data_IF_513695579221
#
_entry.id   IF_513695579221
#
_cell.length_a   1.000
_cell.length_b   1.000
_cell.length_c   1.000
_cell.angle_alpha   90.00
_cell.angle_beta   90.00
_cell.angle_gamma   90.00
#
_symmetry.space_group_name_H-M   'P 1'
#
loop_
_entity.id
_entity.type
_entity.pdbx_description
1 polymer ?
#
# COMPACT_ATOMS: atom_id res chain seq x y z
N UNK A 1 -19.76 4.13 -1.94
CA UNK A 1 -18.66 3.15 -1.77
C UNK A 1 -18.28 2.27 -3.03
N UNK A 2 -19.25 2.58 -3.77
CA UNK A 2 -19.27 1.52 -5.24
C UNK A 2 -17.89 2.75 -6.23
N UNK A 3 -18.10 3.97 -6.28
CA UNK A 3 -16.85 4.71 -6.71
C UNK A 3 -15.93 4.56 -6.50
N UNK A 4 -14.96 4.11 -5.84
CA UNK A 4 -13.35 3.50 -5.11
C UNK A 4 -13.23 2.40 -5.18
N UNK A 5 -14.33 1.43 -4.98
CA UNK A 5 -14.59 0.21 -5.27
C UNK A 5 -14.32 -0.58 -6.91
N UNK A 6 -14.73 0.41 -7.76
CA UNK A 6 -14.62 0.04 -9.47
C UNK A 6 -13.22 -0.61 -9.28
N UNK A 7 -12.31 0.58 -8.91
CA UNK A 7 -10.43 0.76 -9.61
C UNK A 7 -10.00 -0.54 -8.14
N UNK A 8 -10.50 -0.19 -7.06
CA UNK A 8 -9.99 -0.34 -5.79
C UNK A 8 -10.75 -1.72 -5.16
N UNK A 9 -11.94 -2.45 -5.49
CA UNK A 9 -12.39 -3.21 -5.46
C UNK A 9 -11.31 -4.89 -4.76
N UNK A 10 -10.29 -5.22 -6.14
CA UNK A 10 -9.50 -6.19 -6.00
C UNK A 10 -9.01 -6.51 -4.94
N UNK A 11 -8.95 -5.71 -3.97
CA UNK A 11 -7.61 -5.71 -2.60
C UNK A 11 -8.20 -5.06 -1.63
N UNK A 12 -8.17 -3.92 -2.05
CA UNK A 12 -8.50 -2.64 -0.49
C UNK A 12 -10.24 -2.12 -0.11
N UNK A 13 -10.70 -2.62 -0.80
CA UNK A 13 -12.38 -2.23 -0.32
C UNK A 13 -13.09 -3.55 -0.16
N UNK A 14 -12.38 -5.31 -0.30
CA UNK A 14 -12.50 -5.93 0.81
C UNK A 14 -12.19 -6.05 1.99
N UNK A 15 -11.26 -5.49 2.20
CA UNK A 15 -10.10 -5.82 3.29
C UNK A 15 -11.17 -4.70 4.53
N UNK A 16 -11.27 -3.20 3.42
CA UNK A 16 -11.91 -2.13 4.55
C UNK A 16 -13.42 -2.33 5.09
N UNK A 17 -14.39 -3.07 4.08
CA UNK A 17 -15.52 -2.99 4.03
C UNK A 17 -15.77 -5.02 4.68
N UNK A 18 -15.09 -5.69 5.31
CA UNK A 18 -15.20 -6.86 5.66
C UNK A 18 -15.30 -7.82 4.69
N UNK A 19 -15.60 -7.83 3.66
CA UNK A 19 -16.18 -8.89 2.26
C UNK A 19 -14.83 -10.03 2.05
N UNK A 20 -13.89 -10.08 2.97
CA UNK A 20 -13.36 -10.77 3.19
C UNK A 20 -13.93 -11.93 4.07
N UNK A 21 -14.16 -13.21 3.49
CA UNK A 21 -14.66 -14.28 4.44
C UNK A 21 -13.73 -14.81 5.75
N UNK A 22 -14.62 -14.68 6.77
CA UNK A 22 -14.02 -15.21 8.07
C UNK A 22 -13.41 -14.39 8.70
N UNK A 23 -13.54 -12.73 8.23
CA UNK A 23 -12.46 -11.65 8.49
C UNK A 23 -13.70 -10.63 8.94
N UNK A 24 -13.57 -9.62 10.40
CA UNK A 24 -14.02 -8.81 10.30
C UNK A 24 -14.19 -7.52 9.37
N UNK A 25 -14.76 -6.47 9.17
CA UNK A 25 -14.60 -5.14 8.64
C UNK A 25 -13.76 -4.34 9.67
N UNK A 26 -13.21 -3.28 8.61
CA UNK A 26 -12.23 -2.23 9.30
C UNK A 26 -12.86 -1.35 10.62
N UNK A 27 -12.62 -1.46 12.05
CA UNK A 27 -13.39 -0.88 12.80
C UNK A 27 -13.49 0.74 12.28
N UNK A 28 -13.15 1.44 11.38
CA UNK A 28 -13.33 2.77 11.49
C UNK A 28 -14.34 3.05 10.23
N UNK A 29 -14.76 1.62 9.52
CA UNK A 29 -15.79 1.56 8.33
C UNK A 29 -16.89 0.97 9.29
N UNK A 30 -16.58 -0.11 10.26
CA UNK A 30 -18.05 -0.47 10.99
C UNK A 30 -18.42 0.27 12.33
N UNK A 31 -17.48 0.32 12.94
CA UNK A 31 -18.25 1.21 14.05
C UNK A 31 -18.06 3.05 14.20
N UNK A 32 -17.03 3.64 13.32
CA UNK A 32 -17.00 5.14 12.92
C UNK A 32 -17.91 5.45 11.77
N UNK A 33 -18.60 4.31 10.85
CA UNK A 33 -18.93 4.70 10.10
C UNK A 33 -18.17 6.01 8.92
N UNK A 34 -17.10 5.77 8.93
CA UNK A 34 -15.65 6.26 7.91
C UNK A 34 -15.92 5.87 6.80
N UNK A 35 -16.46 6.45 5.74
CA UNK A 35 -15.99 6.18 4.46
C UNK A 35 -14.85 6.49 4.03
N UNK A 36 -14.42 5.93 2.90
CA UNK A 36 -13.02 6.30 1.87
C UNK A 36 -12.37 7.57 2.00
N UNK A 37 -13.80 8.75 1.94
CA UNK A 37 -13.17 9.75 1.78
C UNK A 37 -13.28 10.60 3.63
N UNK A 38 -13.61 10.28 4.25
CA UNK A 38 -13.17 10.63 5.84
C UNK A 38 -11.79 10.92 6.18
N UNK A 39 -11.03 9.84 5.49
CA UNK A 39 -9.87 9.38 5.43
C UNK A 39 -9.05 10.46 4.46
N UNK A 40 -9.21 10.21 3.35
CA UNK A 40 -8.93 10.23 2.24
C UNK A 40 -9.58 11.52 1.30
N UNK A 41 -9.92 13.14 1.68
CA UNK A 41 -10.82 14.02 1.08
C UNK A 41 -10.52 14.37 0.09
N UNK A 42 -11.15 15.03 -0.63
CA UNK A 42 -11.54 14.92 -2.31
C UNK A 42 -10.16 16.04 -2.85
N UNK A 43 -9.44 16.89 -1.85
CA UNK A 43 -7.95 17.58 -2.02
C UNK A 43 -7.14 16.68 -2.47
N UNK A 44 -6.82 15.63 -1.70
CA UNK A 44 -5.99 14.76 -1.58
C UNK A 44 -5.82 14.27 -3.17
N UNK A 45 -6.71 13.61 -3.54
CA UNK A 45 -7.36 12.92 -4.75
C UNK A 45 -6.30 13.81 -6.22
N UNK A 46 -7.50 15.28 -5.89
CA UNK A 46 -6.96 16.30 -7.12
C UNK A 46 -5.47 16.91 -6.85
N UNK A 47 -4.95 16.57 -5.81
CA UNK A 47 -3.34 16.78 -5.70
C UNK A 47 -3.19 18.52 -4.86
N UNK A 48 -1.98 19.15 -4.49
CA UNK A 48 -1.93 20.30 -4.12
C UNK A 48 -1.36 20.81 -5.09
N UNK A 49 -0.79 20.41 -6.61
CA UNK A 49 -0.10 21.13 -7.64
C UNK A 49 1.25 21.01 -7.13
N UNK A 50 2.17 20.23 -5.76
CA UNK A 50 3.32 19.70 -6.02
C UNK A 50 3.21 18.63 -6.55
N UNK A 51 4.78 18.55 -7.15
CA UNK A 51 4.97 16.97 -7.53
C UNK A 51 5.99 16.35 -6.81
N UNK A 52 5.62 14.91 -6.37
CA UNK A 52 6.27 14.24 -4.81
C UNK A 52 7.57 12.99 -5.95
N UNK A 53 7.89 13.09 -5.40
CA UNK A 53 8.84 11.50 -5.68
C UNK A 53 8.08 10.26 -6.10
N UNK A 54 7.35 10.04 -4.67
CA UNK A 54 6.67 9.09 -4.55
C UNK A 54 4.80 9.55 -3.77
N UNK A 55 4.15 8.80 -3.67
CA UNK A 55 3.07 9.03 -2.84
C UNK A 55 3.44 9.25 -1.09
N UNK A 56 4.30 8.26 -0.96
CA UNK A 56 5.00 8.78 0.68
C UNK A 56 5.43 10.31 0.62
N UNK A 57 5.91 10.62 0.60
CA UNK A 57 6.11 11.98 0.30
C UNK A 57 5.60 12.81 0.60
N UNK A 58 3.85 12.68 -0.17
CA UNK A 58 2.74 13.40 0.22
C UNK A 58 2.22 13.72 1.15
N UNK A 59 2.29 15.17 1.49
CA UNK A 59 1.84 15.32 3.52
C UNK A 59 1.06 15.45 3.25
N UNK A 60 0.02 15.78 2.72
CA UNK A 60 -1.74 15.69 2.86
C UNK A 60 -2.36 14.07 3.12
N UNK A 61 -0.92 13.21 2.93
CA UNK A 61 -1.63 11.60 2.91
C UNK A 61 -2.44 11.28 4.71
N UNK A 62 -3.36 10.80 4.62
CA UNK A 62 -3.50 10.34 6.02
C UNK A 62 -2.68 9.79 6.89
N UNK A 63 -2.92 10.34 8.58
CA UNK A 63 -1.89 10.10 9.26
C UNK A 63 -3.04 9.49 10.56
N UNK A 64 -2.70 8.24 11.20
CA UNK A 64 -3.20 7.84 12.26
C UNK A 64 -3.33 8.37 13.54
N UNK A 65 -2.46 9.18 13.73
CA UNK A 65 -2.36 10.46 14.57
C UNK A 65 -2.71 11.94 14.56
N UNK A 66 -3.70 11.73 13.53
CA UNK A 66 -4.66 13.09 12.75
C UNK A 66 -5.71 12.97 13.91
N UNK A 67 -5.99 11.47 13.69
CA UNK A 67 -7.13 10.75 14.37
C UNK A 67 -6.77 10.81 15.74
N UNK A 68 -5.77 10.13 16.56
CA UNK A 68 -4.84 9.61 17.57
C UNK A 68 -4.01 10.17 17.87
N UNK A 69 -4.02 11.30 18.22
CA UNK A 69 -2.97 12.54 18.77
C UNK A 69 -1.95 11.46 20.36
N UNK A 70 -3.49 11.00 20.93
CA UNK A 70 -2.82 10.31 22.05
C UNK A 70 -2.15 8.88 22.02
N UNK A 71 -1.84 8.26 20.88
CA UNK A 71 -1.49 6.63 20.89
C UNK A 71 -0.22 6.79 20.89
N UNK A 72 0.23 7.95 21.05
CA UNK A 72 1.96 7.73 20.77
C UNK A 72 2.49 8.82 22.45
N UNK A 73 1.58 9.08 23.25
CA UNK A 73 1.76 10.11 24.05
C UNK A 73 2.78 9.66 25.36
N UNK A 74 3.22 10.12 26.36
CA UNK A 74 3.75 9.34 27.51
C UNK A 74 3.04 9.22 28.79
N UNK A 75 2.77 7.86 28.85
CA UNK A 75 1.73 7.49 29.39
C UNK A 75 0.26 7.06 28.74
N UNK A 76 0.23 6.38 27.91
CA UNK A 76 -0.53 5.56 27.05
C UNK A 76 -0.75 4.63 28.24
N UNK A 77 -2.08 4.02 28.20
CA UNK A 77 -2.91 3.26 29.21
C UNK A 77 -2.12 1.58 28.71
N UNK A 78 -2.16 1.45 27.06
CA UNK A 78 -0.96 0.68 26.22
C UNK A 78 -0.14 1.03 25.79
N UNK A 79 1.07 -0.06 26.95
CA UNK A 79 2.41 -0.17 27.18
C UNK A 79 3.08 -0.09 25.89
N UNK A 80 2.41 -1.24 24.95
CA UNK A 80 3.09 -1.36 23.39
C UNK A 80 2.95 -0.43 22.69
N UNK A 81 2.24 0.59 23.36
CA UNK A 81 2.95 2.30 22.47
C UNK A 81 3.92 2.82 22.87
N UNK A 82 4.07 2.97 24.05
CA UNK A 82 5.10 3.37 24.22
C UNK A 82 6.66 2.31 23.98
N UNK A 83 6.76 1.02 24.11
CA UNK A 83 7.37 0.15 23.92
C UNK A 83 7.61 0.38 22.62
N UNK A 84 6.78 0.29 21.21
CA UNK A 84 6.55 0.46 20.07
C UNK A 84 7.12 1.70 19.04
N UNK A 85 6.35 2.70 19.64
CA UNK A 85 6.79 4.40 19.29
C UNK A 85 7.30 4.42 17.54
N UNK A 86 8.20 4.37 17.63
CA UNK A 86 9.10 4.60 16.13
C UNK A 86 9.98 3.36 15.55
N UNK A 87 9.51 2.30 15.69
CA UNK A 87 10.19 0.92 15.74
C UNK A 87 9.13 0.14 14.96
N UNK A 88 7.71 -0.19 15.49
CA UNK A 88 6.57 -0.88 14.72
C UNK A 88 5.66 0.15 14.45
N UNK A 89 5.34 -0.26 12.72
CA UNK A 89 3.84 0.51 12.42
C UNK A 89 2.57 0.28 12.84
N UNK A 90 2.15 0.85 12.90
CA UNK A 90 0.45 0.66 13.50
C UNK A 90 0.09 -0.34 13.37
N UNK A 91 -0.24 -0.29 11.74
CA UNK A 91 -0.85 -1.60 10.94
C UNK A 91 -0.56 -2.80 11.44
N UNK A 92 0.59 -3.10 11.81
CA UNK A 92 1.41 -4.43 12.55
C UNK A 92 0.17 -4.83 13.78
N UNK A 93 -0.34 -4.06 14.54
CA UNK A 93 -1.17 -4.30 15.30
C UNK A 93 -2.98 -3.97 14.88
N UNK A 94 -2.87 -2.87 14.33
CA UNK A 94 -4.26 -2.77 14.04
C UNK A 94 -4.62 -2.91 12.75
N UNK A 95 -3.97 -3.75 12.03
CA UNK A 95 -5.04 -4.11 10.41
C UNK A 95 -5.23 -5.98 11.03
N UNK A 96 -6.48 -6.24 10.06
CA UNK A 96 -6.37 -7.96 9.72
C UNK A 96 -5.62 -8.02 8.88
N UNK A 97 -5.95 -9.82 8.41
CA UNK A 97 -5.36 -10.37 6.71
C UNK A 97 -6.14 -9.31 5.53
N UNK A 98 -5.46 -9.34 5.13
CA UNK A 98 -5.31 -8.80 3.85
C UNK A 98 -4.60 -9.22 2.08
N UNK A 99 -5.26 -9.54 0.85
CA UNK A 99 -5.59 -9.80 0.19
C UNK A 99 -4.38 -9.62 -0.28
N UNK A 100 -3.07 -10.73 -0.86
CA UNK A 100 -2.27 -10.76 -1.51
C UNK A 100 -2.23 -11.31 -2.25
N UNK A 101 -1.48 -10.67 -3.80
CA UNK A 101 -1.51 -11.48 -4.97
C UNK A 101 -0.30 -11.72 -5.63
N UNK A 102 0.18 -13.01 -6.13
CA UNK A 102 1.56 -14.06 -6.72
C UNK A 102 0.89 -14.01 -8.03
N UNK A 103 2.55 -14.47 -8.82
CA UNK A 103 2.52 -15.05 -9.93
C UNK A 103 1.87 -14.57 -10.88
N UNK A 104 1.67 -13.10 -11.43
CA UNK A 104 0.90 -11.97 -12.41
C UNK A 104 1.94 -12.31 -13.60
N UNK A 105 1.12 -13.26 -14.45
CA UNK A 105 1.47 -13.20 -15.89
C UNK A 105 0.65 -12.77 -16.80
N UNK A 106 1.03 -11.69 -17.98
CA UNK A 106 -0.02 -10.61 -18.99
C UNK A 106 -0.46 -11.95 -19.78
N UNK A 107 -1.91 -11.82 -19.81
CA UNK A 107 -2.79 -12.71 -19.91
C UNK A 107 -3.25 -14.19 -19.44
N UNK A 108 -2.44 -14.63 -18.36
CA UNK A 108 -2.54 -15.33 -17.33
C UNK A 108 -3.45 -15.21 -16.39
N UNK A 109 -3.04 -13.90 -15.51
CA UNK A 109 -3.81 -12.96 -14.66
C UNK A 109 -2.80 -13.24 -13.33
N UNK A 110 -3.05 -13.27 -12.27
CA UNK A 110 -2.54 -13.33 -10.82
C UNK A 110 -3.01 -14.56 -9.46
N UNK A 111 -2.85 -15.08 -8.83
CA UNK A 111 -3.18 -15.78 -7.66
C UNK A 111 -3.16 -15.06 -6.56
N UNK A 112 -4.55 -15.36 -5.82
CA UNK A 112 -4.72 -13.99 -4.79
C UNK A 112 -5.12 -15.39 -3.63
N UNK A 113 -4.68 -14.64 -2.54
CA UNK A 113 -4.86 -15.35 -1.04
C UNK A 113 -4.62 -14.29 0.13
N UNK A 114 -5.47 -14.48 0.99
CA UNK A 114 -5.30 -13.98 1.95
C UNK A 114 -4.07 -14.04 2.79
N UNK A 115 -3.15 -12.88 3.42
CA UNK A 115 -1.94 -12.66 4.01
C UNK A 115 -1.56 -11.69 5.41
N UNK A 116 -1.09 -12.08 5.90
CA UNK A 116 -0.70 -11.34 7.13
C UNK A 116 0.97 -11.46 7.09
N UNK A 117 2.01 -10.57 6.82
CA UNK A 117 3.44 -10.65 6.61
C UNK A 117 4.02 -9.50 7.41
N UNK A 118 4.59 -9.60 8.68
CA UNK A 118 5.56 -8.87 9.13
C UNK A 118 6.93 -8.86 8.74
N UNK A 119 7.58 -7.75 8.91
CA UNK A 119 9.09 -7.74 8.19
C UNK A 119 9.26 -6.37 8.09
N UNK A 120 10.88 -6.28 7.98
CA UNK A 120 11.43 -4.86 7.96
C UNK A 120 11.31 -3.93 6.84
N UNK A 121 10.66 -2.84 6.55
CA UNK A 121 10.81 -1.83 5.82
C UNK A 121 11.78 -1.84 4.92
N UNK A 122 11.76 -1.99 3.89
CA UNK A 122 13.03 -1.68 2.57
C UNK A 122 13.16 0.03 2.21
N UNK A 123 12.27 0.77 3.16
CA UNK A 123 12.34 2.08 2.79
C UNK A 123 13.08 2.56 4.26
N UNK A 124 14.25 3.71 3.48
CA UNK A 124 15.20 4.33 4.50
C UNK A 124 14.92 5.55 4.70
N UNK A 125 13.89 6.36 4.25
CA UNK A 125 12.78 7.30 4.83
C UNK A 125 11.45 7.19 5.60
N UNK A 126 11.09 5.59 6.14
CA UNK A 126 10.41 5.20 6.95
C UNK A 126 10.74 5.65 8.11
N UNK A 127 9.25 6.18 9.00
CA UNK A 127 9.26 6.51 10.60
C UNK A 127 9.12 5.45 11.23
N UNK A 128 9.71 4.07 10.96
CA UNK A 128 9.65 2.65 11.62
C UNK A 128 10.55 1.68 10.89
N UNK A 129 10.60 0.65 11.59
CA UNK A 129 11.81 -0.06 11.02
C UNK A 129 10.85 -1.54 10.49
N UNK A 130 9.55 -1.92 11.94
CA UNK A 130 8.75 -3.06 11.43
C UNK A 130 7.66 -2.26 11.11
N UNK A 131 6.56 -3.27 9.47
CA UNK A 131 5.51 -3.11 9.26
C UNK A 131 4.72 -4.73 8.38
N UNK A 132 3.54 -4.41 7.99
CA UNK A 132 3.48 -5.25 7.38
C UNK A 132 3.58 -5.17 5.66
N UNK A 133 3.98 -6.04 5.08
CA UNK A 133 4.53 -6.08 3.77
C UNK A 133 3.72 -6.81 2.58
N UNK A 134 3.53 -6.24 1.62
CA UNK A 134 2.29 -7.09 0.64
C UNK A 134 3.65 -7.59 -0.28
N UNK A 135 3.04 -8.43 -1.25
CA UNK A 135 4.64 -8.70 -2.37
C UNK A 135 3.51 -8.04 -2.99
N UNK A 136 4.66 -7.74 -4.07
CA UNK A 136 4.40 -7.34 -5.33
C UNK A 136 4.09 -8.31 -6.76
N UNK A 137 2.87 -8.61 -6.92
CA UNK A 137 2.43 -10.25 -8.33
C UNK A 137 3.22 -10.26 -9.04
N UNK A 138 4.30 -9.09 -9.39
CA UNK A 138 5.24 -9.47 -10.82
C UNK A 138 6.08 -10.51 -10.67
N UNK A 139 6.31 -11.43 -11.51
CA UNK A 139 7.28 -12.51 -11.73
C UNK A 139 7.99 -11.59 -13.54
N UNK A 140 9.67 -12.83 -12.85
CA UNK A 140 10.43 -12.04 -14.18
C UNK A 140 10.04 -11.93 -15.58
N UNK A 141 9.16 -12.99 -15.72
CA UNK A 141 8.42 -13.46 -17.02
C UNK A 141 7.61 -13.35 -17.65
N UNK A 142 6.59 -11.68 -16.38
CA UNK A 142 5.05 -11.36 -16.60
C UNK A 142 4.81 -10.75 -18.17
N UNK A 143 5.90 -10.53 -18.76
CA UNK A 143 5.84 -9.69 -20.07
C UNK A 143 6.32 -10.27 -20.88
N UNK A 144 6.95 -11.57 -21.17
CA UNK A 144 7.32 -12.23 -21.96
C UNK A 144 6.37 -12.86 -23.11
N UNK A 145 5.75 -12.77 -23.21
CA UNK A 145 4.16 -13.28 -23.93
C UNK A 145 4.20 -11.84 -24.90
N UNK A 146 4.50 -11.21 -24.91
CA UNK A 146 4.60 -9.59 -25.38
C UNK A 146 5.78 -9.01 -25.75
N UNK A 147 6.83 -8.97 -24.86
CA UNK A 147 8.27 -8.57 -24.58
C UNK A 147 9.00 -9.08 -23.73
N UNK A 148 9.73 -10.44 -24.65
CA UNK A 148 10.57 -11.33 -24.42
C UNK A 148 11.71 -10.56 -23.30
N UNK A 149 11.89 -10.69 -21.70
CA UNK A 149 12.94 -10.03 -21.23
C UNK A 149 12.85 -8.82 -20.54
N UNK A 150 11.75 -8.12 -20.86
CA UNK A 150 10.90 -6.80 -20.63
C UNK A 150 10.80 -6.49 -19.26
N UNK A 151 11.15 -7.34 -18.29
CA UNK A 151 11.84 -6.53 -17.25
C UNK A 151 13.32 -7.18 -16.66
N UNK A 152 14.39 -6.75 -17.31
CA UNK A 152 16.22 -6.40 -17.07
C UNK A 152 16.29 -6.60 -15.23
N UNK A 153 15.71 -5.40 -15.23
CA UNK A 153 15.95 -5.13 -13.92
C UNK A 153 15.32 -5.49 -12.69
N UNK A 154 14.50 -6.75 -12.57
CA UNK A 154 13.16 -7.53 -11.77
C UNK A 154 14.01 -7.49 -10.34
N UNK A 155 15.35 -7.49 -10.29
CA UNK A 155 15.70 -7.95 -9.13
C UNK A 155 16.39 -6.50 -8.20
N UNK A 156 16.33 -5.49 -8.81
CA UNK A 156 17.02 -4.19 -8.78
C UNK A 156 16.24 -3.63 -7.10
N UNK A 157 14.87 -3.75 -6.73
CA UNK A 157 14.43 -3.58 -5.35
C UNK A 157 13.61 -4.88 -5.40
N UNK A 158 13.33 -5.01 -3.51
CA UNK A 158 12.55 -5.97 -2.92
C UNK A 158 11.36 -5.94 -3.46
N UNK A 159 10.89 -7.09 -3.58
CA UNK A 159 9.35 -7.40 -4.44
C UNK A 159 8.49 -7.56 -3.01
N UNK A 160 8.83 -7.44 -1.61
CA UNK A 160 7.77 -7.24 -0.93
C UNK A 160 8.11 -5.65 -0.01
N UNK A 161 6.79 -5.12 -0.80
CA UNK A 161 6.99 -3.58 0.40
C UNK A 161 5.77 -3.58 0.96
N UNK A 162 6.06 -2.40 1.75
CA UNK A 162 5.21 -1.87 3.11
C UNK A 162 3.57 -1.51 2.22
N UNK A 163 2.56 -2.24 3.26
CA UNK A 163 1.30 -2.33 3.00
C UNK A 163 0.48 -0.71 2.62
N UNK A 164 0.78 -0.22 3.54
CA UNK A 164 0.55 1.60 4.06
C UNK A 164 1.21 2.39 2.77
N UNK A 165 -0.43 3.43 1.72
CA UNK A 165 -1.60 3.36 2.14
C UNK A 165 -1.63 2.14 1.27
N UNK A 166 -0.76 1.68 0.31
CA UNK A 166 -1.68 1.02 -0.60
C UNK A 166 -0.47 0.31 -2.06
N UNK A 167 0.54 -0.36 -1.66
CA UNK A 167 1.24 -1.09 -2.48
C UNK A 167 1.46 -0.79 -3.77
N UNK A 168 2.29 0.21 -4.60
CA UNK A 168 1.95 0.60 -5.52
C UNK A 168 3.22 1.92 -6.24
N UNK A 169 4.50 1.14 -5.84
CA UNK A 169 5.80 1.87 -6.41
C UNK A 169 5.49 2.26 -7.79
N UNK A 170 5.13 3.12 -8.40
CA UNK A 170 5.02 2.85 -9.80
C UNK A 170 6.42 2.77 -10.42
N UNK A 171 6.90 1.97 -10.95
CA UNK A 171 7.62 1.71 -12.28
C UNK A 171 8.11 2.84 -13.04
N UNK A 172 8.89 4.53 -12.48
CA UNK A 172 9.38 5.12 -13.27
C UNK A 172 10.71 4.25 -13.68
N UNK A 173 10.57 3.29 -14.60
CA UNK A 173 11.49 2.75 -15.59
C UNK A 173 11.12 3.96 -16.76
N UNK A 174 12.40 4.73 -16.43
CA UNK A 174 12.90 6.03 -17.22
C UNK A 174 12.92 5.11 -18.95
N UNK A 175 11.79 5.48 -19.67
CA UNK A 175 11.90 5.42 -20.96
C UNK A 175 12.61 6.60 -21.57
N UNK A 176 13.50 5.72 -22.31
CA UNK A 176 14.57 7.06 -22.98
C UNK A 176 13.93 7.16 -23.97
N UNK A 177 13.81 9.20 -23.45
CA UNK A 177 13.60 9.83 -24.90
C UNK A 177 13.98 9.24 -26.31
N UNK A 178 13.27 8.42 -27.00
CA UNK A 178 13.47 7.83 -28.27
C UNK A 178 13.09 9.37 -29.08
N UNK A 179 13.39 10.27 -28.90
CA UNK A 179 13.30 10.91 -30.51
C UNK A 179 13.32 10.55 -31.69
N UNK A 180 12.00 10.72 -32.19
CA UNK A 180 11.30 10.40 -33.37
C UNK A 180 11.82 11.32 -34.23
N UNK A 181 12.62 11.36 -34.60
CA UNK A 181 13.03 12.57 -35.87
C UNK A 181 12.51 12.01 -36.80
N UNK A 182 10.87 12.67 -37.65
CA UNK A 182 10.86 12.61 -38.90
C UNK A 182 11.56 13.01 -40.01
N UNK A 183 11.87 11.97 -40.74
CA UNK A 183 11.76 12.07 -42.18
C UNK A 183 10.99 11.18 -43.28
#
# INVERSE_FOLDING_TARGET
EEGCGTCHGGRVAPEYLGKNEGFPPDVHWQKAKMDCVACHPAAQMHGDGTAYPDRHAVKSKPQCLDCHPNAKATGSPIEQHAGHLDKVNCVVCHSTVYRGCENCHLGAGAKSSLQFKIGKTARADAPYQITLLRHVPTVRTMLDPKLKDGMPNYDAVPTWKDTTPQGGGGRHAGVGEGRVSGR
#
